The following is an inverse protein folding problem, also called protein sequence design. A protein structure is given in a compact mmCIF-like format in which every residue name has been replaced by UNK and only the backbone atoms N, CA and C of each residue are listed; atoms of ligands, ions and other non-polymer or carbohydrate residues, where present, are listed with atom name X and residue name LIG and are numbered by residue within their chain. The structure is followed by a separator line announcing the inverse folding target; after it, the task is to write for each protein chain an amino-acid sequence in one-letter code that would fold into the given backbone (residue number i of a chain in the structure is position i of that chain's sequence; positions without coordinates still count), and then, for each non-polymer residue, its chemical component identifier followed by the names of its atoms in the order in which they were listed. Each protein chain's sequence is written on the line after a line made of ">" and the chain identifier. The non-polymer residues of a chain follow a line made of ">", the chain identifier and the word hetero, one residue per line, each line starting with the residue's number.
data_IF_955273148942
#
_entry.id   IF_955273148942
#
_cell.length_a   1.000
_cell.length_b   1.000
_cell.length_c   1.000
_cell.angle_alpha   90.00
_cell.angle_beta   90.00
_cell.angle_gamma   90.00
#
_symmetry.space_group_name_H-M   'P 1'
#
loop_
_entity.id
_entity.type
_entity.pdbx_description
1 polymer ?
#
# COMPACT_ATOMS: atom_id res chain seq x y z
N UNK A 1 2.36 4.35 -6.38
CA UNK A 1 1.09 4.09 -6.25
C UNK A 1 0.96 5.16 -4.78
N UNK A 2 0.15 4.56 -4.13
CA UNK A 2 0.02 4.89 -2.76
C UNK A 2 1.09 4.43 -1.57
N UNK A 3 1.84 5.05 -1.78
CA UNK A 3 3.27 4.90 -1.54
C UNK A 3 4.22 6.15 -0.30
N UNK A 4 3.52 5.45 0.97
CA UNK A 4 3.51 6.26 2.26
C UNK A 4 5.43 6.82 2.42
N UNK A 5 6.61 6.39 1.64
CA UNK A 5 8.17 7.25 1.35
C UNK A 5 7.84 8.05 1.14
N UNK A 6 7.24 8.40 -0.40
CA UNK A 6 7.73 9.67 -0.90
C UNK A 6 7.59 10.73 -0.37
N UNK A 7 6.68 11.14 0.82
CA UNK A 7 6.56 12.28 1.44
C UNK A 7 6.10 12.42 2.95
N UNK A 8 6.92 12.51 4.09
CA UNK A 8 6.63 13.15 4.78
C UNK A 8 5.52 13.73 5.25
N UNK A 9 5.23 13.53 6.89
CA UNK A 9 3.77 13.49 7.13
C UNK A 9 3.22 15.34 7.36
N UNK A 10 2.36 15.99 6.93
CA UNK A 10 2.49 17.11 6.44
C UNK A 10 0.68 17.47 6.99
N UNK A 11 0.48 18.48 7.40
CA UNK A 11 -1.17 18.59 8.11
C UNK A 11 -1.51 19.67 7.44
N UNK A 12 -0.46 20.86 7.27
CA UNK A 12 -1.17 21.45 5.61
C UNK A 12 -1.48 21.13 4.57
N UNK A 13 -0.75 19.85 3.79
CA UNK A 13 -1.35 19.51 3.05
C UNK A 13 -2.13 18.47 2.90
N UNK A 14 -2.32 17.91 4.18
CA UNK A 14 -3.61 16.84 4.09
C UNK A 14 -5.04 18.02 4.12
N UNK A 15 -4.70 19.11 4.79
CA UNK A 15 -5.94 19.96 4.51
C UNK A 15 -6.43 20.75 3.26
N UNK A 16 -5.03 21.03 2.58
CA UNK A 16 -5.13 21.91 1.34
C UNK A 16 -5.33 21.11 0.53
N UNK A 17 -6.40 20.94 -0.48
CA UNK A 17 -6.23 19.83 -1.45
C UNK A 17 -5.11 20.31 -2.64
N UNK A 18 -3.69 19.43 -2.41
CA UNK A 18 -3.08 19.47 -3.78
C UNK A 18 -2.68 18.14 -4.61
N UNK A 19 -2.06 17.91 -5.49
CA UNK A 19 -1.84 16.81 -6.46
C UNK A 19 -1.12 15.80 -5.28
N UNK A 20 0.12 16.10 -4.50
CA UNK A 20 0.86 15.75 -3.50
C UNK A 20 0.03 15.17 -2.21
N UNK A 21 -1.08 15.05 -2.24
CA UNK A 21 -2.17 15.02 -0.84
C UNK A 21 -2.23 13.56 -0.55
N UNK A 22 -2.30 12.81 -1.68
CA UNK A 22 -2.52 11.41 -1.42
C UNK A 22 -1.03 10.50 -1.24
N UNK A 23 0.22 11.27 -1.31
CA UNK A 23 1.11 10.35 -0.62
C UNK A 23 2.08 11.05 0.66
N UNK A 24 1.40 12.11 1.33
CA UNK A 24 1.30 12.80 2.65
C UNK A 24 -0.02 12.15 3.42
N UNK A 25 -1.59 11.84 2.46
CA UNK A 25 -1.57 10.80 3.37
C UNK A 25 -1.49 9.57 3.39
N UNK A 26 -0.79 8.90 2.59
CA UNK A 26 0.23 7.53 2.74
C UNK A 26 1.07 7.63 3.88
N UNK A 27 1.57 8.73 4.22
CA UNK A 27 2.69 9.09 5.27
C UNK A 27 1.48 8.56 6.78
N UNK A 28 1.02 9.91 6.61
CA UNK A 28 -0.01 10.14 7.71
C UNK A 28 -0.40 8.82 8.14
N UNK A 29 -1.50 7.44 7.56
CA UNK A 29 -1.64 6.52 7.72
C UNK A 29 -0.50 5.97 8.52
N UNK A 30 0.46 5.44 7.74
CA UNK A 30 1.13 4.80 8.10
C UNK A 30 2.29 5.03 9.56
N UNK A 31 2.13 6.62 9.46
CA UNK A 31 2.43 7.32 10.92
C UNK A 31 1.25 6.93 12.16
N UNK A 32 0.31 6.04 11.95
CA UNK A 32 -0.74 5.38 12.80
C UNK A 32 -1.62 7.10 13.02
N UNK A 33 -1.98 7.93 11.99
CA UNK A 33 -2.78 9.00 12.59
C UNK A 33 -4.77 8.37 12.54
N UNK A 34 -5.02 8.86 13.88
CA UNK A 34 -6.33 8.12 13.68
C UNK A 34 -7.61 8.64 11.93
N UNK A 35 -8.12 8.10 12.07
CA UNK A 35 -9.01 7.80 10.72
C UNK A 35 -9.50 9.42 10.99
N UNK A 36 -10.23 8.93 12.16
CA UNK A 36 -11.10 10.76 12.41
C UNK A 36 -10.58 12.09 12.21
N UNK A 37 -9.54 11.90 13.02
CA UNK A 37 -8.67 12.79 12.83
C UNK A 37 -8.38 13.64 11.05
N UNK A 38 -7.98 12.24 9.80
CA UNK A 38 -7.72 12.43 8.84
C UNK A 38 -8.82 13.12 8.04
N UNK A 39 -10.02 12.16 8.89
CA UNK A 39 -11.23 13.14 7.77
C UNK A 39 -11.50 14.05 8.29
N UNK A 40 -11.37 14.89 9.67
CA UNK A 40 -11.20 16.14 10.07
C UNK A 40 -10.98 17.29 9.26
N UNK A 41 -9.31 16.42 8.69
CA UNK A 41 -8.51 17.26 8.27
C UNK A 41 -8.78 17.24 6.76
N UNK A 42 -9.22 16.28 6.40
CA UNK A 42 -9.33 15.88 4.93
C UNK A 42 -10.61 15.98 4.62
N UNK A 43 -11.67 15.40 4.45
CA UNK A 43 -12.95 15.56 4.80
C UNK A 43 -13.39 14.44 3.82
N UNK A 44 -12.23 13.90 3.40
CA UNK A 44 -12.55 12.18 3.05
C UNK A 44 -13.29 11.55 4.05
N UNK A 45 -14.05 10.79 3.11
CA UNK A 45 -14.92 9.71 3.74
C UNK A 45 -14.33 8.94 4.43
N UNK A 46 -14.62 8.56 5.77
CA UNK A 46 -14.08 7.57 6.57
C UNK A 46 -14.10 6.40 5.89
N UNK A 47 -14.60 6.06 4.63
CA UNK A 47 -14.89 4.12 4.07
C UNK A 47 -13.36 4.21 3.56
N UNK A 48 -13.66 5.73 2.35
CA UNK A 48 -12.10 5.48 1.77
C UNK A 48 -10.92 5.54 2.78
N UNK A 49 -10.84 6.32 3.49
CA UNK A 49 -9.65 6.38 4.68
C UNK A 49 -9.39 5.14 5.01
N UNK A 50 -10.22 4.18 5.45
CA UNK A 50 -10.07 2.84 5.48
C UNK A 50 -9.84 1.99 4.85
N UNK A 51 -10.11 1.91 3.69
CA UNK A 51 -9.29 1.37 2.56
C UNK A 51 -7.99 1.51 2.17
N UNK A 52 -7.21 2.66 2.51
CA UNK A 52 -6.34 3.45 1.86
C UNK A 52 -5.49 3.02 3.07
N UNK A 53 -6.17 3.08 4.56
CA UNK A 53 -5.47 2.25 5.87
C UNK A 53 -5.15 0.68 5.57
N UNK A 54 -6.15 -0.15 4.91
CA UNK A 54 -5.63 -1.24 4.53
C UNK A 54 -4.65 -1.42 3.73
N UNK A 55 -4.15 -0.54 2.29
CA UNK A 55 -2.61 -0.50 2.23
C UNK A 55 -1.97 -0.15 2.92
N UNK A 56 -1.80 0.72 3.39
CA UNK A 56 -0.93 0.54 4.43
C UNK A 56 -0.70 -0.18 5.80
N UNK A 57 -1.57 -0.87 6.35
CA UNK A 57 -1.13 -1.76 7.14
C UNK A 57 -0.69 -3.02 6.18
N UNK A 58 -0.97 -3.53 5.38
CA UNK A 58 -0.72 -4.53 4.43
C UNK A 58 1.32 -4.40 4.04
N UNK A 59 1.56 -2.74 4.11
CA UNK A 59 2.88 -2.50 3.81
C UNK A 59 3.64 -2.95 4.98
N UNK A 60 3.14 -2.67 6.17
CA UNK A 60 3.88 -2.56 7.43
C UNK A 60 3.82 -4.62 7.72
N UNK A 61 2.78 -5.10 7.15
CA UNK A 61 2.90 -6.89 7.06
C UNK A 61 3.80 -7.17 5.70
N UNK A 62 4.02 -6.68 4.74
CA UNK A 62 5.30 -7.42 4.09
C UNK A 62 6.47 -6.48 4.59
N UNK A 63 6.69 -5.36 5.06
CA UNK A 63 8.13 -5.10 5.82
C UNK A 63 8.38 -6.43 7.29
N UNK A 64 7.44 -6.89 7.07
CA UNK A 64 7.68 -7.90 8.61
C UNK A 64 8.05 -8.64 8.16
N UNK A 65 8.46 -9.17 7.07
CA UNK A 65 8.50 -10.71 6.58
C UNK A 65 10.59 -10.33 5.98
N UNK A 66 10.70 -11.27 6.75
CA UNK A 66 12.01 -11.80 6.50
C UNK A 66 12.61 -12.00 5.19
N UNK A 67 13.52 -11.52 4.37
CA UNK A 67 13.86 -11.61 3.07
C UNK A 67 14.45 -12.87 2.87
N UNK A 68 13.94 -13.56 1.69
CA UNK A 68 13.91 -14.96 1.62
C UNK A 68 12.93 -15.96 1.14
N UNK A 69 11.46 -15.81 1.84
CA UNK A 69 10.57 -16.24 1.45
C UNK A 69 9.04 -15.54 1.18
N UNK A 70 8.32 -15.37 0.51
CA UNK A 70 6.95 -14.88 0.56
C UNK A 70 5.39 -16.03 0.83
N UNK A 71 4.86 -16.51 1.59
CA UNK A 71 3.97 -17.12 1.31
C UNK A 71 2.88 -16.86 0.12
N UNK A 72 2.30 -18.46 -0.03
CA UNK A 72 1.33 -17.89 -1.29
C UNK A 72 0.05 -16.95 -0.84
N UNK A 73 -0.53 -16.95 -0.03
CA UNK A 73 -1.60 -16.31 0.11
C UNK A 73 -1.64 -14.83 0.27
N UNK A 74 0.10 -14.25 1.18
CA UNK A 74 0.64 -13.33 1.15
C UNK A 74 0.72 -12.52 -0.29
N UNK A 75 1.17 -13.44 -0.94
CA UNK A 75 1.76 -12.42 -2.13
C UNK A 75 0.14 -12.69 -3.18
N UNK A 76 -0.75 -13.41 -3.02
CA UNK A 76 -1.95 -13.24 -3.53
C UNK A 76 -2.80 -12.28 -3.31
N UNK A 77 -3.01 -12.26 -1.66
CA UNK A 77 -3.32 -10.83 -1.27
C UNK A 77 -2.79 -9.74 -1.78
N UNK A 78 -1.69 -9.24 -1.97
CA UNK A 78 -1.35 -8.23 -1.91
C UNK A 78 -1.53 -7.83 -3.64
N UNK A 79 -1.53 -8.71 -4.52
CA UNK A 79 -1.61 -8.60 -5.80
C UNK A 79 -3.67 -8.09 -6.00
N UNK A 80 -4.40 -8.69 -5.11
CA UNK A 80 -5.64 -8.42 -5.16
C UNK A 80 -6.23 -7.13 -4.42
N UNK A 81 -5.25 -6.55 -3.90
CA UNK A 81 -5.67 -5.24 -3.11
C UNK A 81 -4.91 -4.08 -4.03
N UNK A 82 -3.87 -4.79 -5.10
CA UNK A 82 -3.68 -3.42 -5.86
C UNK A 82 -1.96 -3.56 -5.93
N UNK A 83 -0.52 -4.31 -5.41
CA UNK A 83 0.44 -4.17 -5.22
C UNK A 83 0.88 -4.38 -6.74
N UNK A 84 1.82 -3.53 -7.09
CA UNK A 84 3.17 -4.20 -8.20
C UNK A 84 3.95 -5.24 -7.32
N UNK A 85 4.89 -6.04 -8.45
CA UNK A 85 5.89 -6.54 -8.15
C UNK A 85 7.13 -5.61 -7.75
N UNK A 86 7.22 -4.61 -8.34
CA UNK A 86 7.95 -3.54 -7.79
C UNK A 86 7.95 -3.15 -6.23
N UNK A 87 6.37 -2.71 -5.82
CA UNK A 87 6.07 -2.28 -4.33
C UNK A 87 6.42 -3.17 -3.62
N UNK A 88 5.93 -4.39 -3.76
CA UNK A 88 6.10 -5.98 -3.21
C UNK A 88 7.81 -6.32 -2.39
N UNK A 89 8.78 -6.18 -3.42
CA UNK A 89 10.14 -6.29 -3.87
C UNK A 89 10.49 -5.18 -2.71
N UNK A 90 10.82 -3.80 -2.45
CA UNK A 90 11.17 -2.96 -1.72
C UNK A 90 10.59 -2.92 -0.60
N UNK A 91 9.25 -3.10 -0.21
CA UNK A 91 8.72 -3.92 1.45
C UNK A 91 9.61 -4.97 1.86
N UNK A 92 10.05 -5.84 0.91
CA UNK A 92 10.26 -7.47 1.75
C UNK A 92 12.51 -7.12 1.58
N UNK A 93 12.37 -6.28 0.64
CA UNK A 93 14.05 -6.01 0.36
C UNK A 93 14.63 -7.25 -0.41
N UNK A 94 13.93 -7.44 -1.36
CA UNK A 94 13.62 -8.12 -2.70
C UNK A 94 14.38 -7.84 -4.03
N UNK A 95 14.16 -7.88 -5.11
CA UNK A 95 14.35 -7.74 -6.50
C UNK A 95 12.55 -7.90 -7.26
N UNK A 96 12.24 -7.35 -7.88
CA UNK A 96 11.16 -6.92 -8.84
C UNK A 96 10.93 -8.53 -9.65
N UNK A 97 12.78 -8.90 -10.23
CA UNK A 97 11.91 -10.51 -10.62
C UNK A 97 12.12 -11.38 -9.93
N UNK A 98 12.43 -11.34 -8.32
CA UNK A 98 12.53 -12.57 -7.72
C UNK A 98 10.88 -12.40 -7.60
N UNK A 99 10.25 -11.60 -7.08
CA UNK A 99 8.54 -11.48 -6.84
C UNK A 99 7.88 -12.25 -7.97
N UNK A 100 8.31 -11.53 -9.10
CA UNK A 100 7.78 -12.05 -10.57
C UNK A 100 7.53 -13.66 -10.74
N UNK A 101 9.13 -14.00 -10.13
CA UNK A 101 9.27 -15.84 -10.50
C UNK A 101 8.37 -16.12 -9.03
N UNK A 102 8.20 -15.90 -8.39
CA UNK A 102 7.39 -16.24 -7.22
C UNK A 102 5.26 -16.11 -7.23
N UNK A 103 5.32 -14.83 -8.03
CA UNK A 103 4.12 -15.06 -8.99
C UNK A 103 3.92 -16.38 -9.66
N UNK A 104 4.88 -16.28 -10.99
CA UNK A 104 4.75 -17.68 -11.82
C UNK A 104 4.67 -19.08 -11.09
N UNK A 105 5.63 -19.23 -10.32
CA UNK A 105 5.83 -20.60 -9.57
C UNK A 105 4.09 -20.33 -9.13
N UNK A 106 3.14 -19.76 -7.60
CA UNK A 106 2.37 -19.62 -7.24
C UNK A 106 1.45 -19.93 -8.26
N UNK A 107 1.30 -19.72 -9.57
CA UNK A 107 0.76 -19.63 -10.78
C UNK A 107 -0.27 -18.02 -10.43
N UNK A 108 -0.15 -17.45 -9.77
CA UNK A 108 -0.98 -16.16 -9.68
C UNK A 108 -0.91 -15.13 -11.15
N UNK A 109 -2.37 -15.31 -11.30
CA UNK A 109 -2.14 -14.39 -12.63
C UNK A 109 -3.40 -13.29 -12.86
N UNK A 110 -3.43 -12.37 -13.44
CA UNK A 110 -4.34 -11.17 -13.29
C UNK A 110 -5.73 -12.31 -14.59
N UNK A 111 -6.82 -11.84 -14.22
CA UNK A 111 -7.47 -12.08 -15.20
C UNK A 111 -8.57 -11.21 -15.76
N UNK A 112 -9.14 -10.95 -16.68
CA UNK A 112 -9.84 -10.33 -17.93
C UNK A 112 -11.34 -10.52 -17.21
N UNK A 113 -12.19 -8.87 -17.43
CA UNK A 113 -13.15 -9.22 -16.50
C UNK A 113 -13.92 -8.53 -18.10
N UNK A 114 -15.42 -9.00 -18.77
CA UNK A 114 -15.93 -7.86 -19.65
C UNK A 114 -17.08 -7.01 -18.41
N UNK A 115 -17.44 -5.81 -18.79
CA UNK A 115 -17.90 -4.69 -17.96
C UNK A 115 -19.61 -5.23 -18.51
#
# INVERSE_FOLDING_TARGET
>A
GFDPYIKKVNENELKEPTDKRMFVLAAALKSSYNIDKLYELTKIDRWFLEKLKNITDYYTKLESISSGSISFDVLKQAKQIGFSDKQIAAAIKSTELVVRKWREEYQITPFVKQI
#
